data_IF_280683136801
#
_entry.id   IF_280683136801
#
_cell.length_a   1.000
_cell.length_b   1.000
_cell.length_c   1.000
_cell.angle_alpha   90.00
_cell.angle_beta   90.00
_cell.angle_gamma   90.00
#
_symmetry.space_group_name_H-M   'P 1'
#
loop_
_entity.id
_entity.type
_entity.pdbx_description
1 polymer ?
#
# COMPACT_ATOMS: atom_id res chain seq x y z
N UNK A 1 -10.28 -2.73 8.21
CA UNK A 1 -10.95 -4.09 8.68
C UNK A 1 -10.39 -4.23 10.03
N UNK A 2 -11.17 -4.90 11.09
CA UNK A 2 -10.85 -5.47 12.04
C UNK A 2 -11.18 -7.03 12.09
N UNK A 3 -10.14 -7.49 11.92
CA UNK A 3 -10.45 -9.15 12.43
C UNK A 3 -9.74 -9.19 13.64
N UNK A 4 -10.26 -10.51 14.45
CA UNK A 4 -9.96 -10.44 15.54
C UNK A 4 -8.67 -10.45 16.10
N UNK A 5 -8.10 -12.00 16.20
CA UNK A 5 -6.96 -12.26 16.74
C UNK A 5 -6.15 -12.52 15.44
N UNK A 6 -5.03 -12.87 15.73
CA UNK A 6 -3.91 -13.14 14.45
C UNK A 6 -4.31 -14.63 13.52
N UNK A 7 -4.79 -15.57 14.33
CA UNK A 7 -5.54 -17.21 14.31
C UNK A 7 -6.83 -16.60 13.17
N UNK A 8 -7.44 -15.94 13.57
CA UNK A 8 -8.61 -15.70 12.72
C UNK A 8 -8.64 -13.91 11.47
N UNK A 9 -7.47 -13.23 11.60
CA UNK A 9 -6.88 -13.17 10.40
C UNK A 9 -6.11 -14.13 9.46
N UNK A 10 -5.25 -15.57 10.00
CA UNK A 10 -4.93 -16.35 9.43
C UNK A 10 -6.09 -16.99 8.57
N UNK A 11 -6.95 -17.07 9.43
CA UNK A 11 -8.19 -18.54 9.01
C UNK A 11 -9.07 -17.54 7.22
N UNK A 12 -9.14 -16.18 7.95
CA UNK A 12 -10.23 -15.26 7.19
C UNK A 12 -9.02 -14.97 6.04
N UNK A 13 -7.80 -14.71 5.77
CA UNK A 13 -6.79 -14.83 4.92
C UNK A 13 -6.63 -16.31 3.69
N UNK A 14 -6.82 -17.31 4.14
CA UNK A 14 -6.96 -18.89 4.09
C UNK A 14 -7.76 -18.98 3.35
N UNK A 15 -8.87 -18.33 3.82
CA UNK A 15 -10.17 -18.58 3.30
C UNK A 15 -10.64 -17.62 1.65
N UNK A 16 -10.29 -16.32 1.75
CA UNK A 16 -10.00 -16.26 1.31
C UNK A 16 -8.94 -16.08 -0.59
N UNK A 17 -7.83 -16.04 -0.02
CA UNK A 17 -6.25 -15.92 -0.66
C UNK A 17 -5.99 -17.42 -0.83
N UNK A 18 -6.33 -18.83 -0.53
CA UNK A 18 -6.32 -20.13 -0.19
C UNK A 18 -4.58 -19.88 0.67
N UNK A 19 -4.79 -21.04 1.02
CA UNK A 19 -3.48 -21.51 1.97
C UNK A 19 -1.90 -20.53 1.76
N UNK A 20 -1.78 -20.71 0.63
CA UNK A 20 -0.38 -19.85 -0.58
C UNK A 20 -1.28 -18.83 -0.81
N UNK A 21 -1.93 -18.02 -0.76
CA UNK A 21 -2.12 -17.01 -1.44
C UNK A 21 -2.31 -16.81 -3.36
N UNK A 22 -2.65 -18.27 -3.62
CA UNK A 22 -3.07 -18.29 -5.01
C UNK A 22 -4.19 -17.83 -5.30
N UNK A 23 -4.99 -17.09 -4.68
CA UNK A 23 -5.90 -16.02 -5.14
C UNK A 23 -5.94 -14.41 -5.10
N UNK A 24 -4.67 -13.96 -4.69
CA UNK A 24 -4.57 -12.63 -3.94
C UNK A 24 -4.26 -12.28 -5.34
N UNK A 25 -5.37 -10.70 -5.57
CA UNK A 25 -5.29 -9.84 -6.49
C UNK A 25 -5.28 -8.90 -6.63
N UNK A 26 -4.36 -8.27 -5.26
CA UNK A 26 -4.53 -6.87 -4.75
C UNK A 26 -5.22 -5.94 -4.76
N UNK A 27 -6.69 -6.67 -4.93
CA UNK A 27 -7.95 -5.53 -4.76
C UNK A 27 -8.77 -5.16 -6.30
N UNK A 28 -9.75 -4.01 -5.98
CA UNK A 28 -10.01 -3.52 -6.97
C UNK A 28 -9.97 -4.00 -8.03
N UNK A 29 -11.19 -2.66 -9.36
CA UNK A 29 -10.91 -2.36 -10.50
C UNK A 29 -9.53 -1.71 -10.23
N UNK A 30 -8.35 -1.68 -11.34
CA UNK A 30 -7.31 -0.97 -11.43
C UNK A 30 -7.61 0.46 -12.53
N UNK A 31 -6.58 1.56 -11.81
CA UNK A 31 -6.60 2.50 -12.71
C UNK A 31 -6.02 2.52 -13.93
N UNK A 32 -6.60 3.13 -15.26
CA UNK A 32 -6.29 3.22 -16.48
C UNK A 32 -3.84 2.86 -16.19
N UNK A 33 -3.92 3.99 -15.25
CA UNK A 33 -2.16 4.31 -14.96
C UNK A 33 -1.67 2.68 -14.44
N UNK A 34 -2.57 2.07 -13.49
CA UNK A 34 -2.17 0.75 -13.29
C UNK A 34 -1.73 -0.15 -14.16
N UNK A 35 -3.17 0.12 -14.81
CA UNK A 35 -3.22 -1.18 -15.97
C UNK A 35 -1.95 -0.65 -17.31
N UNK A 36 -1.46 0.18 -17.55
CA UNK A 36 -0.77 0.25 -18.29
C UNK A 36 0.63 -0.42 -18.27
N UNK A 37 0.77 0.00 -16.84
CA UNK A 37 1.86 -0.56 -15.89
C UNK A 37 1.96 -2.03 -15.77
N UNK A 38 1.06 -2.57 -15.06
CA UNK A 38 0.85 -4.07 -15.24
C UNK A 38 0.89 -4.40 -16.96
N UNK A 39 0.57 -3.79 -17.78
CA UNK A 39 1.26 -4.33 -19.47
C UNK A 39 2.46 -4.10 -19.86
N UNK A 40 3.31 -3.91 -19.19
CA UNK A 40 4.90 -3.80 -19.30
C UNK A 40 5.13 -5.01 -18.79
N UNK A 41 5.73 -6.44 -20.03
CA UNK A 41 6.25 -7.46 -19.79
C UNK A 41 6.90 -7.28 -18.54
N UNK A 42 7.97 -6.76 -18.34
CA UNK A 42 8.81 -6.70 -17.43
C UNK A 42 8.54 -6.50 -15.97
N UNK A 43 7.56 -5.74 -15.85
CA UNK A 43 7.40 -5.38 -14.65
C UNK A 43 6.00 -6.50 -14.39
N UNK A 44 5.30 -7.02 -15.67
CA UNK A 44 4.03 -8.00 -14.78
C UNK A 44 5.24 -9.29 -14.38
N UNK A 45 6.00 -9.45 -14.74
CA UNK A 45 6.82 -10.52 -14.08
C UNK A 45 7.42 -10.21 -12.70
N UNK A 46 8.05 -8.86 -12.66
CA UNK A 46 8.46 -8.77 -11.04
C UNK A 46 7.53 -8.91 -10.41
N UNK A 47 6.30 -8.23 -10.72
CA UNK A 47 5.23 -8.45 -9.62
C UNK A 47 4.81 -9.91 -9.48
N UNK A 48 4.53 -10.62 -10.56
CA UNK A 48 4.49 -12.23 -10.09
C UNK A 48 5.12 -12.63 -9.16
N UNK A 49 6.84 -12.26 -9.47
CA UNK A 49 8.03 -12.92 -8.57
C UNK A 49 7.64 -12.42 -7.17
N UNK A 50 7.62 -11.45 -6.64
CA UNK A 50 7.19 -10.42 -6.08
C UNK A 50 6.04 -11.06 -5.03
N UNK A 51 4.95 -11.18 -5.74
CA UNK A 51 3.52 -11.75 -5.12
C UNK A 51 3.83 -13.13 -4.59
N UNK A 52 4.58 -13.49 -5.39
CA UNK A 52 4.95 -15.10 -5.19
C UNK A 52 6.01 -15.38 -3.82
N UNK A 53 6.97 -14.83 -3.99
CA UNK A 53 7.92 -14.79 -2.90
C UNK A 53 7.13 -14.26 -1.68
N UNK A 54 6.16 -13.36 -1.76
CA UNK A 54 5.02 -12.89 -0.38
C UNK A 54 4.47 -13.93 0.21
N UNK A 55 4.12 -14.58 -0.58
CA UNK A 55 3.57 -16.05 -0.19
C UNK A 55 3.88 -17.09 -0.20
N UNK A 56 5.68 -17.24 0.03
CA UNK A 56 5.60 -18.51 -0.07
C UNK A 56 5.82 -19.22 1.27
N UNK A 57 5.71 -18.87 2.13
CA UNK A 57 5.64 -19.35 3.50
C UNK A 57 3.56 -19.18 3.88
N UNK A 58 3.25 -19.28 2.75
CA UNK A 58 1.51 -19.14 2.99
C UNK A 58 1.05 -17.74 3.13
N UNK A 59 -0.05 -18.13 3.87
CA UNK A 59 -0.97 -16.12 3.85
C UNK A 59 -0.50 -15.54 5.37
N UNK A 60 0.73 -16.21 6.08
CA UNK A 60 0.66 -16.07 7.76
C UNK A 60 0.93 -14.08 7.89
N UNK A 61 2.30 -14.29 6.59
CA UNK A 61 2.58 -12.80 6.78
C UNK A 61 1.65 -11.26 6.62
N UNK A 62 0.54 -11.81 5.32
CA UNK A 62 -0.60 -10.69 5.50
C UNK A 62 -1.28 -10.95 6.64
N UNK A 63 -2.00 -11.83 6.96
CA UNK A 63 -2.64 -12.25 8.03
C UNK A 63 -1.98 -11.06 9.29
N UNK A 64 -1.00 -11.27 9.63
CA UNK A 64 0.05 -10.00 10.74
C UNK A 64 -0.05 -9.00 9.93
N UNK A 65 0.13 -8.16 8.95
CA UNK A 65 0.09 -7.09 8.42
C UNK A 65 -1.17 -6.13 8.37
N UNK A 66 -2.49 -7.24 8.50
CA UNK A 66 -3.70 -6.95 8.00
C UNK A 66 -3.93 -6.78 9.52
N UNK A 67 -3.45 -7.14 10.57
CA UNK A 67 -4.03 -7.62 11.82
C UNK A 67 -3.33 -5.88 12.75
N UNK A 68 -1.53 -5.85 12.39
CA UNK A 68 -0.82 -4.48 12.80
C UNK A 68 -1.55 -3.45 12.34
N UNK A 69 -1.68 -3.07 10.65
CA UNK A 69 -2.19 -2.00 10.40
C UNK A 69 -3.65 -1.25 10.87
N UNK A 70 -4.19 -2.03 12.15
CA UNK A 70 -5.61 -1.79 11.86
C UNK A 70 -5.22 -0.95 14.09
N UNK A 71 -4.01 -1.16 14.18
CA UNK A 71 -3.79 -0.55 15.68
C UNK A 71 -2.79 0.58 15.31
N UNK A 72 -3.37 1.94 16.15
CA UNK A 72 -2.27 2.99 17.01
C UNK A 72 -1.11 2.82 16.21
N UNK A 73 -0.06 3.61 15.97
CA UNK A 73 1.26 3.58 15.83
C UNK A 73 1.74 3.82 17.16
N UNK A 74 3.02 2.84 17.39
CA UNK A 74 3.46 2.56 19.27
C UNK A 74 4.26 4.28 19.31
N UNK A 75 4.41 5.40 18.12
CA UNK A 75 4.94 6.54 18.57
C UNK A 75 3.65 7.85 17.79
N UNK A 76 3.82 9.12 18.54
CA UNK A 76 2.83 9.94 18.33
C UNK A 76 3.63 10.54 16.97
N UNK A 77 3.30 10.89 15.96
CA UNK A 77 3.11 11.20 14.38
C UNK A 77 3.49 12.81 15.04
N UNK A 78 2.97 13.83 16.15
CA UNK A 78 2.60 14.81 16.37
C UNK A 78 4.05 15.59 16.69
N UNK A 79 5.19 14.26 16.94
CA UNK A 79 6.44 14.72 17.26
C UNK A 79 7.71 14.60 15.95
N UNK A 80 7.01 14.30 14.73
CA UNK A 80 7.66 14.28 13.44
C UNK A 80 8.13 15.27 13.28
N UNK A 81 9.38 16.35 13.15
CA UNK A 81 9.98 17.52 12.62
C UNK A 81 10.69 17.55 11.50
N UNK A 82 10.87 16.48 10.77
CA UNK A 82 12.01 16.68 9.30
C UNK A 82 10.52 16.45 8.38
N UNK A 83 10.98 16.94 7.25
CA UNK A 83 10.04 17.68 6.11
C UNK A 83 9.09 15.95 5.85
N UNK A 84 8.13 15.73 5.54
CA UNK A 84 7.13 15.07 5.42
C UNK A 84 6.25 15.22 3.93
N UNK A 85 6.30 14.55 3.06
CA UNK A 85 5.38 14.04 1.52
C UNK A 85 4.24 13.32 1.95
N UNK A 86 2.96 13.52 2.10
CA UNK A 86 1.89 12.58 1.78
C UNK A 86 1.92 12.13 0.21
N UNK A 87 2.36 11.12 -0.63
CA UNK A 87 2.24 11.04 -1.74
C UNK A 87 1.26 10.17 -2.06
N UNK A 88 0.40 10.88 -3.02
CA UNK A 88 -0.82 9.49 -3.52
C UNK A 88 -1.96 9.65 -4.43
N UNK A 89 -1.90 8.88 -5.41
CA UNK A 89 -2.88 9.08 -6.79
C UNK A 89 -4.21 8.96 -6.19
N UNK A 90 -5.02 9.89 -7.10
CA UNK A 90 -6.49 10.26 -6.70
C UNK A 90 -7.02 9.18 -7.93
N UNK A 91 -6.04 8.51 -8.44
CA UNK A 91 -6.99 7.48 -9.45
C UNK A 91 -7.17 6.18 -8.28
N UNK A 92 -6.50 6.13 -7.39
CA UNK A 92 -6.46 5.27 -6.41
C UNK A 92 -7.87 4.32 -6.17
N UNK A 93 -7.49 3.41 -7.01
CA UNK A 93 -8.69 2.49 -6.32
C UNK A 93 -8.96 1.40 -5.22
N UNK A 94 -7.76 1.05 -4.80
CA UNK A 94 -7.79 0.51 -3.81
C UNK A 94 -7.47 1.04 -2.35
N UNK A 95 -6.84 2.24 -2.31
CA UNK A 95 -6.98 2.70 -1.22
C UNK A 95 -7.69 4.53 -1.32
N UNK A 96 -8.42 4.88 -0.71
CA UNK A 96 -9.09 6.40 -0.94
C UNK A 96 -8.07 7.41 -0.26
N UNK A 97 -7.77 8.81 -1.08
CA UNK A 97 -7.21 9.14 -0.64
C UNK A 97 -7.11 10.48 0.45
N UNK A 98 -8.22 10.01 1.46
CA UNK A 98 -9.08 10.47 2.59
C UNK A 98 -7.47 10.19 3.59
N UNK A 99 -7.07 8.24 3.17
CA UNK A 99 -5.47 8.36 4.28
C UNK A 99 -4.68 8.72 4.16
N UNK A 100 -4.20 9.63 3.16
CA UNK A 100 -3.38 10.45 2.94
C UNK A 100 -3.11 11.54 3.43
N UNK A 101 -4.43 12.31 3.12
CA UNK A 101 -5.16 13.26 4.03
C UNK A 101 -5.06 13.23 5.10
N UNK A 102 -5.57 12.45 6.25
CA UNK A 102 -5.46 11.78 7.28
C UNK A 102 -3.89 11.48 7.83
N UNK A 103 -3.32 11.43 7.25
CA UNK A 103 -1.81 10.77 7.46
C UNK A 103 -1.23 12.32 7.85
N UNK A 104 -1.66 13.49 6.34
CA UNK A 104 -0.62 14.42 6.60
C UNK A 104 -1.00 15.11 7.94
N UNK A 105 -2.23 15.13 8.00
CA UNK A 105 -2.89 16.25 9.79
C UNK A 105 -2.42 16.20 10.86
N UNK A 106 -2.08 14.67 10.92
CA UNK A 106 -1.08 14.18 12.00
C UNK A 106 0.17 14.96 12.05
N UNK A 107 0.97 15.18 10.97
CA UNK A 107 2.21 15.62 11.09
C UNK A 107 2.03 17.00 10.65
N UNK A 108 3.12 17.67 11.40
CA UNK A 108 2.85 19.20 12.11
C UNK A 108 4.45 19.14 10.30
N UNK A 109 3.62 20.45 9.60
CA UNK A 109 4.27 20.63 8.70
C UNK A 109 4.46 19.99 7.14
N UNK A 110 3.84 18.48 7.01
CA UNK A 110 3.60 17.66 6.34
C UNK A 110 2.88 18.66 5.29
N UNK A 111 3.09 18.26 3.74
CA UNK A 111 2.69 18.68 2.85
C UNK A 111 2.19 16.86 2.05
N UNK A 112 1.15 17.22 1.28
CA UNK A 112 0.04 16.17 0.19
C UNK A 112 0.27 16.92 -1.34
N UNK A 113 1.10 15.58 -1.45
CA UNK A 113 1.25 15.77 -2.87
C UNK A 113 0.07 15.10 -3.69
N UNK A 114 -0.99 15.24 -4.44
CA UNK A 114 -2.07 14.13 -5.19
C UNK A 114 -2.02 14.53 -6.61
N UNK A 115 -1.96 13.06 -7.11
CA UNK A 115 -1.24 13.13 -8.79
C UNK A 115 -2.56 12.58 -9.28
N UNK A 116 -3.23 13.50 -9.88
CA UNK A 116 -4.70 13.41 -10.77
C UNK A 116 -4.79 12.09 -11.41
N UNK A 117 -3.75 11.82 -12.17
CA UNK A 117 -3.66 10.69 -13.20
C UNK A 117 -3.25 9.11 -12.02
N UNK A 118 -2.39 9.33 -11.21
CA UNK A 118 -1.69 8.18 -10.73
C UNK A 118 -2.71 7.33 -10.13
N UNK A 119 -2.28 5.69 -10.10
CA UNK A 119 -3.45 4.98 -9.09
C UNK A 119 -2.65 4.77 -8.44
N UNK A 120 -3.13 3.52 -7.38
CA UNK A 120 -2.11 2.40 -6.39
C UNK A 120 -0.78 1.78 -7.00
N UNK A 121 -0.88 1.77 -7.95
CA UNK A 121 0.86 1.09 -8.24
C UNK A 121 1.97 2.25 -9.20
N UNK A 122 1.01 2.95 -10.37
CA UNK A 122 1.72 3.88 -10.76
C UNK A 122 2.36 5.21 -10.08
N UNK A 123 1.60 5.53 -8.78
CA UNK A 123 2.18 6.50 -7.61
C UNK A 123 3.71 6.21 -7.68
N UNK A 124 4.29 4.87 -7.37
CA UNK A 124 5.21 4.55 -7.21
C UNK A 124 6.64 4.91 -8.19
N UNK A 125 6.04 5.50 -9.16
CA UNK A 125 7.24 5.75 -10.46
C UNK A 125 7.42 7.18 -10.01
N UNK A 126 6.94 7.88 -8.86
CA UNK A 126 7.44 9.86 -8.43
C UNK A 126 8.02 9.16 -7.35
N UNK A 127 8.22 8.58 -6.86
CA UNK A 127 8.86 8.33 -5.35
C UNK A 127 10.87 8.84 -6.21
N UNK A 128 11.03 8.47 -6.91
CA UNK A 128 12.50 8.64 -6.52
C UNK A 128 12.85 10.05 -7.00
N UNK A 129 12.11 10.77 -7.66
CA UNK A 129 12.11 12.43 -8.04
C UNK A 129 11.58 13.02 -6.51
N UNK A 130 10.54 12.04 -5.86
CA UNK A 130 10.23 13.22 -4.57
C UNK A 130 10.97 13.09 -3.58
N UNK A 131 11.84 11.75 -3.40
CA UNK A 131 12.62 11.75 -2.12
C UNK A 131 13.96 12.59 -2.74
N UNK A 132 14.47 12.83 -3.88
CA UNK A 132 15.24 13.86 -4.19
C UNK A 132 15.13 15.01 -3.96
N UNK A 133 13.80 15.82 -4.16
CA UNK A 133 13.57 16.87 -3.76
C UNK A 133 13.08 17.30 -2.39
N UNK A 134 13.30 15.98 -1.22
CA UNK A 134 13.42 16.13 0.15
C UNK A 134 14.47 16.12 0.73
N UNK A 135 15.93 16.07 0.12
CA UNK A 135 17.23 16.05 0.66
C UNK A 135 18.08 17.01 0.05
N UNK A 136 17.23 17.98 -1.23
CA UNK A 136 17.90 18.93 -1.36
C UNK A 136 17.70 19.90 -0.36
#
# INVERSE_FOLDING_TARGET
MRVGDERAAVAWCEERYGPDGARFSGGGEWADADLALMGDPEMAASMTETVGESFRQGVGGYAQDITVQARPWAFDPGRIRVPVVALHGEADTVIPTVHSRHTADLVPGAKIDLRPVDGHLSILARVPRLALDLVA
#
